data_IF_036991825478
#
_entry.id   IF_036991825478
#
_cell.length_a   1.000
_cell.length_b   1.000
_cell.length_c   1.000
_cell.angle_alpha   90.00
_cell.angle_beta   90.00
_cell.angle_gamma   90.00
#
_symmetry.space_group_name_H-M   'P 1'
#
loop_
_entity.id
_entity.type
_entity.pdbx_description
1 polymer ?
#
# COMPACT_ATOMS: atom_id res chain seq x y z
N UNK A 1 29.00 -24.99 -27.18
CA UNK A 1 28.55 -25.94 -26.25
C UNK A 1 27.10 -24.83 -26.18
N UNK A 2 26.50 -25.90 -25.38
CA UNK A 2 24.61 -25.96 -25.15
C UNK A 2 24.56 -25.01 -23.77
N UNK A 3 23.61 -24.33 -23.38
CA UNK A 3 23.57 -23.96 -22.10
C UNK A 3 22.40 -24.81 -22.14
N UNK A 4 22.42 -25.82 -20.69
CA UNK A 4 21.23 -26.25 -20.18
C UNK A 4 20.22 -24.99 -19.72
N UNK A 5 18.81 -26.29 -20.11
CA UNK A 5 17.79 -25.63 -19.03
C UNK A 5 18.04 -24.98 -17.48
N UNK A 6 18.58 -25.63 -16.81
CA UNK A 6 19.29 -25.22 -15.48
C UNK A 6 19.89 -23.89 -15.35
N UNK A 7 21.46 -23.75 -15.98
CA UNK A 7 21.93 -22.49 -16.45
C UNK A 7 21.19 -21.52 -17.08
N UNK A 8 19.78 -21.54 -17.57
CA UNK A 8 19.49 -20.68 -18.25
C UNK A 8 18.36 -20.15 -17.21
N UNK A 9 17.71 -20.98 -16.47
CA UNK A 9 16.51 -21.10 -14.86
C UNK A 9 17.21 -20.20 -14.61
N UNK A 10 18.63 -20.28 -14.36
CA UNK A 10 19.58 -19.71 -12.98
C UNK A 10 19.94 -18.15 -12.94
N UNK A 11 19.73 -18.27 -14.23
CA UNK A 11 19.80 -16.89 -15.26
C UNK A 11 18.86 -15.82 -14.87
N UNK A 12 17.50 -16.65 -15.42
CA UNK A 12 16.23 -15.94 -15.28
C UNK A 12 16.06 -15.50 -13.37
N UNK A 13 15.97 -16.35 -12.88
CA UNK A 13 15.87 -16.24 -11.30
C UNK A 13 16.65 -15.17 -11.11
N UNK A 14 17.65 -14.93 -11.09
CA UNK A 14 18.40 -13.86 -10.64
C UNK A 14 18.09 -12.59 -11.13
N UNK A 15 17.52 -12.39 -12.58
CA UNK A 15 17.08 -11.20 -13.49
C UNK A 15 16.07 -10.33 -12.79
N UNK A 16 14.90 -12.00 -12.95
CA UNK A 16 13.50 -11.28 -12.19
C UNK A 16 13.30 -11.60 -10.74
N UNK A 17 14.54 -11.72 -9.54
CA UNK A 17 15.04 -11.57 -8.60
C UNK A 17 14.66 -9.78 -8.39
N UNK A 18 15.35 -9.31 -9.22
CA UNK A 18 15.43 -7.67 -8.81
C UNK A 18 14.06 -7.21 -9.22
N UNK A 19 13.51 -7.88 -10.19
CA UNK A 19 12.54 -7.10 -10.51
C UNK A 19 11.26 -7.63 -9.75
N UNK A 20 11.21 -8.52 -9.35
CA UNK A 20 10.43 -8.95 -8.22
C UNK A 20 9.95 -8.29 -6.87
N UNK A 21 11.25 -7.61 -6.14
CA UNK A 21 12.01 -7.53 -4.91
C UNK A 21 11.43 -5.56 -5.50
N UNK A 22 11.71 -4.65 -6.33
CA UNK A 22 11.07 -3.67 -6.72
C UNK A 22 9.25 -3.55 -6.80
N UNK A 23 9.13 -4.49 -7.16
CA UNK A 23 7.81 -4.66 -7.37
C UNK A 23 6.88 -4.93 -5.94
N UNK A 24 7.51 -5.75 -5.61
CA UNK A 24 7.29 -6.71 -3.59
C UNK A 24 7.13 -4.90 -2.78
N UNK A 25 8.27 -3.94 -3.20
CA UNK A 25 8.69 -2.65 -2.41
C UNK A 25 8.11 -1.60 -2.81
N UNK A 26 7.12 -2.31 -3.95
CA UNK A 26 5.54 -0.96 -4.35
C UNK A 26 3.76 -1.34 -3.26
N UNK A 27 4.55 -2.55 -3.17
CA UNK A 27 3.41 -3.31 -2.66
C UNK A 27 3.39 -3.59 -0.90
N UNK A 28 4.49 -3.70 -0.30
CA UNK A 28 4.92 -4.10 0.73
C UNK A 28 4.31 -2.95 1.47
N UNK A 29 3.97 -1.65 1.91
CA UNK A 29 2.98 -1.26 2.91
C UNK A 29 1.54 -1.65 2.69
N UNK A 30 1.04 -2.30 1.49
CA UNK A 30 -0.20 -2.46 1.45
C UNK A 30 -0.67 -4.37 2.52
N UNK A 31 0.99 -4.83 2.29
CA UNK A 31 0.74 -6.31 2.82
C UNK A 31 0.84 -5.94 4.28
N UNK A 32 1.74 -4.84 4.99
CA UNK A 32 1.82 -4.39 6.25
C UNK A 32 0.36 -3.89 6.69
N UNK A 33 -0.85 -3.67 6.11
CA UNK A 33 -2.10 -2.70 6.29
C UNK A 33 -2.99 -3.73 6.16
N UNK A 34 -3.08 -4.87 5.41
CA UNK A 34 -4.24 -6.03 5.06
C UNK A 34 -4.30 -6.53 6.71
N UNK A 35 -3.43 -6.42 7.64
CA UNK A 35 -3.62 -7.27 8.56
C UNK A 35 -4.28 -6.11 9.98
N UNK A 36 -4.04 -5.38 9.92
CA UNK A 36 -4.80 -4.22 10.25
C UNK A 36 -6.53 -4.37 9.70
N UNK A 37 -7.62 -4.14 10.65
CA UNK A 37 -8.91 -4.04 10.25
C UNK A 37 -9.86 -2.90 11.45
N UNK A 38 -10.72 -2.61 10.81
CA UNK A 38 -11.81 -1.99 11.51
C UNK A 38 -12.48 -2.46 12.55
N UNK A 39 -12.20 -3.56 13.12
CA UNK A 39 -12.78 -4.41 14.33
C UNK A 39 -13.23 -3.90 15.35
N UNK A 40 -11.35 -3.40 15.74
CA UNK A 40 -11.01 -2.07 16.68
C UNK A 40 -11.70 -0.72 16.78
N UNK A 41 -12.53 -0.49 15.91
CA UNK A 41 -12.32 1.00 15.53
C UNK A 41 -14.04 1.06 15.60
N UNK A 42 -14.02 1.73 16.63
CA UNK A 42 -15.12 2.18 17.15
C UNK A 42 -17.01 1.16 17.55
N UNK A 43 -15.91 0.59 17.99
CA UNK A 43 -16.53 -1.07 19.14
C UNK A 43 -17.01 -1.90 17.74
N UNK A 44 -16.32 -1.66 16.73
CA UNK A 44 -16.66 -3.05 15.91
C UNK A 44 -17.78 -2.29 14.28
N UNK A 45 -17.82 -0.88 14.59
CA UNK A 45 -19.08 -0.18 14.22
C UNK A 45 -18.95 -0.57 12.80
N UNK A 46 -17.64 -0.43 11.98
CA UNK A 46 -17.07 -0.84 10.46
C UNK A 46 -16.68 -1.66 10.70
N UNK A 47 -16.59 -2.79 10.82
CA UNK A 47 -15.78 -4.29 10.78
C UNK A 47 -16.06 -4.77 9.25
N UNK A 48 -17.14 -4.39 9.01
CA UNK A 48 -17.69 -4.85 7.33
C UNK A 48 -16.72 -4.26 6.48
N UNK A 49 -15.94 -2.79 6.72
CA UNK A 49 -15.28 -2.25 5.68
C UNK A 49 -13.84 -3.06 5.75
N UNK A 50 -13.85 -3.72 4.54
CA UNK A 50 -12.58 -4.31 3.80
C UNK A 50 -11.21 -3.37 3.93
N UNK A 51 -10.52 -3.54 5.22
CA UNK A 51 -9.38 -2.33 5.01
C UNK A 51 -8.69 -2.72 3.95
N UNK A 52 -7.85 -4.09 3.59
CA UNK A 52 -7.11 -3.89 2.64
C UNK A 52 -7.51 -3.51 1.23
N UNK A 53 -8.97 -3.60 0.32
CA UNK A 53 -9.89 -3.01 -0.75
C UNK A 53 -9.45 -1.41 -0.54
N UNK A 54 -9.77 -0.77 0.69
CA UNK A 54 -9.42 0.77 1.40
C UNK A 54 -8.55 1.01 1.14
N UNK A 55 -7.56 0.68 1.58
CA UNK A 55 -5.86 0.83 1.34
C UNK A 55 -5.36 0.82 0.00
N UNK A 56 -5.56 -0.06 -0.38
CA UNK A 56 -5.21 0.05 -1.78
C UNK A 56 -5.92 0.68 -2.70
N UNK A 57 -7.00 0.81 -2.70
CA UNK A 57 -7.69 2.93 -3.30
C UNK A 57 -7.19 3.98 -2.74
N UNK A 58 -6.62 3.92 -1.51
CA UNK A 58 -6.63 5.16 -0.97
C UNK A 58 -4.73 5.37 -1.80
N UNK A 59 -3.78 4.27 -1.63
CA UNK A 59 -2.61 4.15 -2.56
C UNK A 59 -2.50 4.70 -3.33
N UNK A 60 -3.61 4.02 -4.27
CA UNK A 60 -3.65 4.16 -5.78
C UNK A 60 -3.95 5.73 -6.04
N UNK A 61 -5.20 6.37 -5.20
CA UNK A 61 -5.15 7.39 -5.70
C UNK A 61 -4.33 8.08 -5.20
N UNK A 62 -3.19 8.59 -4.09
CA UNK A 62 -2.48 9.24 -3.97
C UNK A 62 -1.02 8.98 -5.09
N UNK A 63 -1.18 7.63 -5.60
CA UNK A 63 0.07 7.88 -6.57
C UNK A 63 -0.07 8.50 -7.62
N UNK A 64 -1.45 8.35 -8.37
CA UNK A 64 -2.01 8.73 -9.43
C UNK A 64 -2.26 10.29 -9.92
N UNK A 65 -2.90 10.61 -8.51
CA UNK A 65 -3.38 12.10 -8.39
C UNK A 65 -1.70 13.02 -8.12
N UNK A 66 -0.38 12.69 -7.45
CA UNK A 66 0.79 13.44 -7.49
C UNK A 66 0.94 13.21 -8.78
N UNK A 67 1.19 12.37 -9.59
CA UNK A 67 2.06 11.89 -10.82
C UNK A 67 1.14 12.94 -12.05
N UNK A 68 -0.08 12.87 -11.91
CA UNK A 68 -1.52 13.65 -12.83
C UNK A 68 -1.16 15.41 -12.37
N UNK A 69 -1.12 15.90 -11.01
CA UNK A 69 -1.27 17.06 -10.71
C UNK A 69 0.23 17.69 -10.55
N UNK A 70 1.20 16.99 -10.19
CA UNK A 70 2.68 17.26 -9.96
C UNK A 70 2.62 17.93 -8.84
N UNK A 71 1.66 17.78 -7.74
CA UNK A 71 1.59 18.41 -6.09
C UNK A 71 1.20 17.50 -5.36
N UNK A 72 1.35 17.45 -3.93
CA UNK A 72 0.44 16.94 -3.45
C UNK A 72 -0.79 16.54 -3.22
N UNK A 73 -1.43 15.38 -2.28
CA UNK A 73 -2.77 15.48 -2.48
C UNK A 73 -3.05 15.90 -1.08
N UNK A 74 -4.17 16.97 -1.16
CA UNK A 74 -4.35 17.79 0.22
C UNK A 74 -5.64 16.80 0.92
N UNK A 75 -5.50 16.97 2.11
CA UNK A 75 -6.69 16.40 3.17
C UNK A 75 -8.26 16.80 2.47
N UNK A 76 -8.49 17.71 2.09
CA UNK A 76 -10.04 17.38 1.51
C UNK A 76 -10.30 16.23 0.32
N UNK A 77 -9.44 16.56 -0.77
CA UNK A 77 -8.89 15.93 -1.84
C UNK A 77 -9.30 14.49 -1.42
N UNK A 78 -8.43 14.40 -0.37
CA UNK A 78 -8.68 12.97 0.04
C UNK A 78 -9.56 12.31 0.76
N UNK A 79 -10.65 12.90 1.66
CA UNK A 79 -11.82 12.55 2.40
C UNK A 79 -13.19 12.76 1.14
N UNK A 80 -12.84 13.31 0.06
CA UNK A 80 -13.42 13.19 -0.52
C UNK A 80 -13.61 12.07 -1.49
N UNK A 81 -12.45 11.71 -1.86
CA UNK A 81 -12.16 10.40 -2.58
C UNK A 81 -12.66 9.23 -1.27
N UNK A 82 -12.40 9.46 -0.50
CA UNK A 82 -12.58 8.22 0.49
C UNK A 82 -14.08 7.72 0.46
N UNK A 83 -15.09 9.11 0.71
CA UNK A 83 -16.32 9.19 0.85
C UNK A 83 -16.92 8.79 -0.45
N UNK A 84 -16.32 8.76 -1.58
CA UNK A 84 -16.91 8.26 -3.00
C UNK A 84 -16.54 7.16 -3.02
N UNK A 85 -15.58 6.74 -2.03
CA UNK A 85 -15.44 4.92 -2.35
C UNK A 85 -16.30 4.17 -1.11
N UNK A 86 -16.55 4.76 0.09
CA UNK A 86 -17.40 4.24 0.91
C UNK A 86 -19.13 4.41 0.50
N UNK A 87 -19.45 5.39 -0.62
CA UNK A 87 -20.91 5.71 -1.02
C UNK A 87 -21.17 4.22 -1.71
N UNK A 88 -20.26 4.59 -2.50
CA UNK A 88 -20.33 3.62 -4.16
C UNK A 88 -19.94 2.06 -4.19
N UNK A 89 -18.91 1.44 -3.47
CA UNK A 89 -18.43 -0.04 -3.11
C UNK A 89 -19.11 -0.41 -1.63
N UNK A 90 -19.56 0.36 -0.80
CA UNK A 90 -19.66 -0.35 0.19
C UNK A 90 -21.29 0.21 0.76
N UNK A 91 -21.82 1.45 0.09
CA UNK A 91 -23.34 1.39 -0.04
C UNK A 91 -22.85 2.56 1.30
N UNK A 92 -22.59 3.03 2.34
CA UNK A 92 -22.38 4.05 3.12
C UNK A 92 -22.41 4.97 2.81
N UNK A 93 -23.36 5.67 2.76
CA UNK A 93 -23.06 7.42 3.01
C UNK A 93 -23.05 8.42 3.98
N UNK A 94 -21.85 7.77 4.75
CA UNK A 94 -21.94 8.82 5.89
C UNK A 94 -21.83 10.39 5.74
N UNK A 95 -22.29 11.17 6.92
CA UNK A 95 -21.65 12.34 7.39
C UNK A 95 -20.20 13.03 7.15
N UNK A 96 -20.21 14.06 7.04
CA UNK A 96 -18.83 14.36 6.75
C UNK A 96 -18.03 14.28 8.38
N UNK A 97 -18.46 14.39 9.84
CA UNK A 97 -17.80 13.78 10.60
C UNK A 97 -17.88 12.24 10.80
N UNK A 98 -18.01 11.47 10.30
CA UNK A 98 -18.22 10.13 10.77
C UNK A 98 -16.93 9.84 9.64
N UNK A 99 -17.24 10.32 8.20
CA UNK A 99 -15.92 10.05 7.33
C UNK A 99 -14.75 10.89 7.75
N UNK A 100 -14.83 12.08 8.29
CA UNK A 100 -13.34 12.23 8.97
C UNK A 100 -12.52 11.17 9.79
N UNK A 101 -13.62 10.20 10.62
CA UNK A 101 -12.81 10.06 11.42
C UNK A 101 -12.54 8.47 10.73
N UNK A 102 -13.25 7.77 9.85
CA UNK A 102 -12.42 6.97 9.04
C UNK A 102 -11.25 6.94 7.94
N UNK A 103 -11.63 8.28 7.64
CA UNK A 103 -10.34 9.11 6.80
C UNK A 103 -8.77 8.89 7.97
N UNK A 104 -9.19 9.52 9.05
CA UNK A 104 -8.14 9.75 9.96
C UNK A 104 -7.47 8.41 10.47
N UNK A 105 -8.76 7.50 11.05
CA UNK A 105 -8.43 5.79 11.72
C UNK A 105 -7.16 5.50 10.15
N UNK A 106 -7.48 5.66 9.09
CA UNK A 106 -6.85 4.58 7.78
C UNK A 106 -5.28 5.76 7.79
N UNK A 107 -5.55 6.51 7.61
CA UNK A 107 -4.08 7.80 7.54
C UNK A 107 -3.33 7.17 8.49
N UNK A 108 -3.90 7.25 9.76
CA UNK A 108 -3.21 7.09 10.85
C UNK A 108 -2.14 5.58 10.59
N UNK A 109 -2.79 4.65 10.00
CA UNK A 109 -2.24 3.43 9.62
C UNK A 109 -1.44 3.41 8.54
N UNK A 110 -1.86 4.29 7.41
CA UNK A 110 -0.56 4.43 5.93
C UNK A 110 0.15 5.21 6.88
N UNK A 111 0.35 6.23 7.56
CA UNK A 111 1.16 6.92 8.02
C UNK A 111 2.57 6.13 8.93
N UNK A 112 1.75 4.96 9.56
CA UNK A 112 3.15 3.91 10.00
C UNK A 112 4.03 4.85 10.95
N UNK A 113 3.43 5.76 12.41
CA UNK A 113 3.89 6.47 13.07
C UNK A 113 4.82 7.34 12.66
N UNK A 114 5.32 7.74 11.25
CA UNK A 114 6.31 8.58 10.59
C UNK A 114 7.53 7.69 10.14
N UNK A 115 7.20 6.48 10.28
CA UNK A 115 8.68 5.70 10.20
C UNK A 115 8.15 5.04 8.62
N UNK A 116 9.26 5.10 7.85
CA UNK A 116 8.93 4.09 6.39
C UNK A 116 9.08 2.96 6.54
N UNK A 117 8.31 2.22 5.85
CA UNK A 117 7.62 0.70 5.55
C UNK A 117 9.40 0.49 5.29
N UNK A 118 9.60 -1.09 5.89
CA UNK A 118 10.79 -1.26 5.17
C UNK A 118 10.78 -3.01 5.38
N UNK A 119 11.92 -3.84 4.88
CA UNK A 119 11.76 -5.18 4.28
C UNK A 119 12.81 -5.12 4.38
N UNK A 120 13.84 -6.90 4.49
CA UNK A 120 14.81 -7.10 4.07
C UNK A 120 15.08 -8.16 3.23
N UNK A 121 15.84 -7.90 2.42
CA UNK A 121 15.89 -9.44 1.15
C UNK A 121 17.40 -9.45 0.46
N UNK A 122 17.41 -10.60 0.29
CA UNK A 122 18.79 -11.15 -0.55
C UNK A 122 18.76 -10.98 -1.55
N UNK A 123 19.84 -10.22 -2.23
CA UNK A 123 20.54 -9.71 -3.84
C UNK A 123 21.33 -10.68 -3.94
N UNK A 124 21.19 -11.49 -4.86
CA UNK A 124 22.57 -12.49 -5.43
C UNK A 124 23.07 -11.79 -6.76
N UNK A 125 22.98 -10.83 -6.71
CA UNK A 125 24.14 -10.06 -7.40
C UNK A 125 25.23 -9.64 -6.86
N UNK A 126 25.22 -9.09 -5.59
CA UNK A 126 25.62 -8.62 -4.70
C UNK A 126 26.49 -9.45 -3.65
N UNK A 127 25.26 -10.37 -3.39
CA UNK A 127 25.35 -11.19 -2.11
C UNK A 127 25.67 -11.02 -0.86
N UNK A 128 24.80 -9.89 -0.63
CA UNK A 128 24.53 -9.14 0.54
C UNK A 128 22.74 -9.09 0.91
N UNK A 129 22.28 -9.10 2.10
CA UNK A 129 21.02 -8.59 2.47
C UNK A 129 20.91 -6.87 2.29
N UNK A 130 19.81 -6.61 1.35
CA UNK A 130 19.50 -4.89 1.36
C UNK A 130 18.36 -5.06 2.00
N UNK A 131 18.00 -3.55 2.82
CA UNK A 131 17.01 -3.34 3.03
C UNK A 131 16.05 -2.02 2.16
N UNK A 132 15.31 -2.75 1.83
CA UNK A 132 14.00 -1.61 1.11
C UNK A 132 13.25 -1.09 1.80
N UNK A 133 13.39 0.76 1.70
CA UNK A 133 12.25 1.27 2.86
C UNK A 133 11.42 2.57 1.46
N UNK A 134 9.81 2.35 2.10
CA UNK A 134 9.24 3.33 1.39
C UNK A 134 8.57 3.93 2.55
N UNK A 135 8.46 5.25 2.24
CA UNK A 135 7.63 6.80 3.05
C UNK A 135 6.56 6.88 2.08
N UNK A 136 5.80 6.90 2.51
CA UNK A 136 4.78 7.00 2.05
C UNK A 136 4.18 8.75 2.38
N UNK A 137 3.97 9.30 3.55
CA UNK A 137 3.94 10.34 4.25
C UNK A 137 4.90 10.70 5.12
#
# INVERSE_FOLDING_TARGET
>A
MKNTMAENMTGDIISDHRERMLNLKKYYPFFRLIDTSFSNFKDGKYEILDMGYIVMAVLRFFIEENNFKEKDVTYPEYLDFLRLILKRDFGLDLNEQDSKEIADYIFDKIKNDGRPFEFSYFDPVDRKKRVSRMKII
#
